data_IF_480349129052
#
_entry.id   IF_480349129052
#
_cell.length_a   1.000
_cell.length_b   1.000
_cell.length_c   1.000
_cell.angle_alpha   90.00
_cell.angle_beta   90.00
_cell.angle_gamma   90.00
#
_symmetry.space_group_name_H-M   'P 1'
#
loop_
_entity.id
_entity.type
_entity.pdbx_description
1 polymer ?
#
# COMPACT_ATOMS: atom_id res chain seq x y z
N UNK A 1 -14.15 0.28 4.48
CA UNK A 1 -12.83 -0.24 4.21
C UNK A 1 -12.06 -0.05 5.16
N UNK A 2 -11.74 -0.87 6.33
CA UNK A 2 -10.45 -1.07 6.77
C UNK A 2 -9.61 -2.52 6.66
N UNK A 3 -8.21 -2.06 6.06
CA UNK A 3 -7.00 -3.38 6.25
C UNK A 3 -6.08 -3.10 6.64
N UNK A 4 -5.10 -4.16 6.81
CA UNK A 4 -3.71 -4.18 7.18
C UNK A 4 -3.59 -5.55 8.01
N UNK A 5 -1.86 -5.60 8.33
CA UNK A 5 -1.15 -6.41 8.57
C UNK A 5 -0.63 -6.11 9.69
N UNK A 6 -0.95 -7.30 11.16
CA UNK A 6 -0.40 -7.24 12.73
C UNK A 6 0.67 -7.84 12.32
N UNK A 7 1.80 -7.68 12.72
CA UNK A 7 2.90 -8.80 12.59
C UNK A 7 3.37 -9.19 13.66
N UNK A 8 3.67 -9.83 13.76
CA UNK A 8 4.78 -10.50 15.54
C UNK A 8 6.07 -10.87 14.55
N UNK A 9 7.33 -10.17 15.49
CA UNK A 9 8.47 -10.92 15.31
C UNK A 9 9.22 -10.47 16.54
N UNK A 10 10.80 -10.56 16.30
CA UNK A 10 11.57 -9.86 16.65
C UNK A 10 12.43 -8.62 16.72
N UNK A 11 12.89 -7.97 17.42
CA UNK A 11 13.27 -6.92 17.37
C UNK A 11 14.67 -6.29 18.27
N UNK A 12 15.69 -6.43 17.86
CA UNK A 12 16.82 -6.17 19.16
C UNK A 12 16.85 -6.97 20.15
N UNK A 13 16.52 -8.34 19.63
CA UNK A 13 16.94 -9.27 20.89
C UNK A 13 15.12 -9.63 21.70
N UNK A 14 14.20 -8.60 21.90
CA UNK A 14 12.85 -8.58 22.19
C UNK A 14 11.68 -8.93 21.16
N UNK A 15 10.23 -9.67 21.56
CA UNK A 15 9.61 -9.71 20.87
C UNK A 15 8.62 -8.31 20.97
N UNK A 16 8.40 -8.08 19.64
CA UNK A 16 7.56 -7.02 19.04
C UNK A 16 6.09 -7.35 18.28
N UNK A 17 5.05 -6.09 18.59
CA UNK A 17 4.32 -6.29 17.61
C UNK A 17 3.82 -5.74 16.64
N UNK A 18 3.96 -5.23 15.47
CA UNK A 18 3.61 -3.95 14.87
C UNK A 18 2.24 -4.37 14.31
N UNK A 19 1.30 -2.99 13.70
CA UNK A 19 0.41 -2.95 12.93
C UNK A 19 0.65 -1.84 11.87
N UNK A 20 0.63 -2.22 10.72
CA UNK A 20 0.52 -0.93 9.80
C UNK A 20 -0.68 -1.51 9.31
N UNK A 21 -1.75 -0.26 8.85
CA UNK A 21 -2.98 -0.22 8.53
C UNK A 21 -3.27 1.23 7.58
N UNK A 22 -4.29 0.79 6.71
CA UNK A 22 -5.54 1.89 5.78
C UNK A 22 -6.91 1.64 6.39
N UNK A 23 -7.65 2.96 6.33
CA UNK A 23 -8.81 2.81 6.51
C UNK A 23 -9.33 3.87 5.48
N UNK A 24 -10.47 3.29 4.41
CA UNK A 24 -11.05 3.61 3.70
C UNK A 24 -12.50 3.90 3.58
N UNK A 25 -13.16 5.25 3.90
CA UNK A 25 -13.92 5.57 4.17
C UNK A 25 -14.77 5.49 2.42
N UNK A 26 -16.07 4.98 2.57
CA UNK A 26 -16.85 4.94 0.97
C UNK A 26 -17.49 6.11 0.21
N UNK A 27 -17.85 6.97 1.24
CA UNK A 27 -17.86 8.30 0.91
C UNK A 27 -16.69 9.59 0.20
N UNK A 28 -15.52 8.95 0.84
CA UNK A 28 -14.43 9.64 0.45
C UNK A 28 -14.36 9.60 -0.92
N UNK A 29 -14.07 7.71 -1.57
CA UNK A 29 -13.66 7.02 -2.61
C UNK A 29 -14.86 7.20 -3.58
N UNK A 30 -16.21 7.50 -3.42
CA UNK A 30 -16.88 7.82 -4.23
C UNK A 30 -17.25 9.35 -4.91
N UNK A 31 -16.63 10.76 -3.43
CA UNK A 31 -16.54 11.60 -4.17
C UNK A 31 -14.97 12.20 -4.53
N UNK A 32 -14.62 10.62 -4.93
CA UNK A 32 -12.50 11.15 -5.52
C UNK A 32 -13.31 10.93 -6.78
N UNK A 33 -13.55 9.24 -6.96
CA UNK A 33 -13.87 8.58 -8.41
C UNK A 33 -15.02 7.75 -8.74
N UNK A 34 -15.80 8.45 -8.07
CA UNK A 34 -17.60 7.98 -8.74
C UNK A 34 -17.00 6.18 -8.02
N UNK A 35 -16.87 5.45 -6.83
CA UNK A 35 -16.69 4.03 -6.67
C UNK A 35 -16.48 4.05 -5.54
N UNK A 36 -16.65 2.99 -4.88
CA UNK A 36 -16.45 2.23 -3.32
C UNK A 36 -15.38 2.19 -2.83
N UNK A 37 -15.41 2.07 -2.11
CA UNK A 37 -13.62 2.02 -0.95
C UNK A 37 -13.04 0.52 -1.42
N UNK A 38 -13.62 -0.14 -1.56
CA UNK A 38 -12.95 -1.75 -2.08
C UNK A 38 -12.50 -2.22 -3.31
N UNK A 39 -13.14 -1.15 -4.62
CA UNK A 39 -12.52 -0.98 -5.63
C UNK A 39 -11.25 0.45 -5.72
N UNK A 40 -11.78 1.46 -4.74
CA UNK A 40 -10.42 2.40 -4.19
C UNK A 40 -9.65 1.40 -3.98
N UNK A 41 -9.36 0.91 -2.88
CA UNK A 41 -8.52 0.56 -2.09
C UNK A 41 -7.34 -0.61 -3.48
N UNK A 42 -8.19 -1.20 -4.24
CA UNK A 42 -7.48 -2.08 -5.18
C UNK A 42 -6.92 -1.18 -6.23
N UNK A 43 -7.75 -0.14 -7.10
CA UNK A 43 -7.11 0.29 -7.99
C UNK A 43 -5.96 1.66 -8.06
N UNK A 44 -5.85 1.93 -6.80
CA UNK A 44 -4.61 2.90 -6.13
C UNK A 44 -3.28 2.20 -6.17
N UNK A 45 -3.72 0.76 -5.56
CA UNK A 45 -2.18 0.47 -5.38
C UNK A 45 -1.77 -0.18 -7.01
N UNK A 46 -3.16 -0.65 -8.10
CA UNK A 46 -2.45 -1.01 -9.06
C UNK A 46 -2.05 0.14 -10.12
N UNK A 47 -2.11 1.09 -9.81
CA UNK A 47 -1.98 2.30 -10.58
C UNK A 47 -0.21 2.58 -10.02
N UNK A 48 -0.59 2.48 -8.64
CA UNK A 48 1.05 2.75 -7.80
C UNK A 48 2.20 1.55 -8.82
N UNK A 49 1.65 0.35 -8.50
CA UNK A 49 2.48 -0.58 -9.38
C UNK A 49 2.58 -0.24 -10.46
N UNK A 50 1.68 0.29 -11.56
CA UNK A 50 2.55 0.67 -12.93
C UNK A 50 3.30 1.74 -12.34
N UNK A 51 3.10 2.98 -11.98
CA UNK A 51 3.82 3.86 -12.03
C UNK A 51 5.35 3.31 -11.14
N UNK A 52 5.21 2.38 -10.42
CA UNK A 52 6.94 1.60 -10.06
C UNK A 52 7.42 1.51 -10.96
N UNK A 53 6.82 0.80 -12.03
CA UNK A 53 7.35 -0.13 -13.07
C UNK A 53 7.69 1.11 -14.57
N UNK A 54 6.94 1.67 -14.62
CA UNK A 54 7.31 3.35 -15.51
C UNK A 54 8.39 3.93 -15.32
N UNK A 55 8.44 4.08 -14.34
CA UNK A 55 9.56 5.37 -13.53
C UNK A 55 10.59 4.28 -12.75
N UNK A 56 11.08 3.20 -13.49
CA UNK A 56 11.77 2.37 -13.32
C UNK A 56 12.55 1.89 -12.01
N UNK A 57 11.81 2.10 -10.72
CA UNK A 57 12.00 2.42 -9.67
C UNK A 57 11.58 0.44 -9.44
N UNK A 58 10.92 0.08 -9.79
CA UNK A 58 10.41 -1.66 -9.65
C UNK A 58 10.58 -2.41 -11.19
N UNK A 59 11.63 -1.86 -11.78
CA UNK A 59 12.27 -2.52 -13.01
C UNK A 59 13.41 -3.54 -13.16
N UNK A 60 13.16 -4.62 -12.88
CA UNK A 60 14.11 -5.70 -13.17
C UNK A 60 13.65 -6.98 -14.32
N UNK A 61 14.51 -7.69 -14.67
CA UNK A 61 14.02 -8.72 -15.87
C UNK A 61 13.77 -10.17 -14.84
N UNK A 62 12.75 -10.75 -14.89
CA UNK A 62 11.70 -11.55 -13.89
C UNK A 62 10.38 -11.27 -13.93
N UNK A 63 9.69 -12.10 -12.76
CA UNK A 63 8.65 -12.11 -12.23
C UNK A 63 8.56 -12.18 -10.91
N UNK A 64 7.93 -10.96 -10.49
CA UNK A 64 8.63 -10.56 -9.18
C UNK A 64 7.09 -10.73 -8.59
N UNK A 65 6.47 -10.59 -7.21
CA UNK A 65 5.59 -10.36 -6.09
C UNK A 65 6.10 -8.73 -5.27
N UNK A 66 5.53 -8.04 -4.69
CA UNK A 66 5.30 -6.39 -4.67
C UNK A 66 6.28 -6.22 -3.33
N UNK A 67 6.74 -7.76 -2.41
CA UNK A 67 7.23 -8.15 -1.22
C UNK A 67 9.17 -7.88 -2.15
N UNK A 68 8.99 -8.11 -3.21
CA UNK A 68 10.65 -8.40 -3.54
C UNK A 68 11.53 -7.05 -4.37
N UNK A 69 10.99 -5.99 -3.88
CA UNK A 69 10.96 -5.01 -4.03
C UNK A 69 11.11 -3.84 -2.98
N UNK A 70 11.79 -2.77 -3.30
CA UNK A 70 11.91 -1.78 -2.19
C UNK A 70 10.56 -0.82 -1.84
N UNK A 71 9.75 -1.17 -0.78
CA UNK A 71 8.44 -1.13 0.06
C UNK A 71 8.51 1.19 -0.33
N UNK A 72 9.72 1.39 0.14
CA UNK A 72 9.90 2.71 0.76
C UNK A 72 8.89 4.01 -0.40
N UNK A 73 9.77 3.92 -1.55
CA UNK A 73 8.76 4.79 -2.88
C UNK A 73 7.25 4.50 -3.19
N UNK A 74 6.90 3.10 -2.76
CA UNK A 74 5.20 2.97 -2.99
C UNK A 74 4.94 3.60 -1.66
N UNK A 75 5.05 3.49 -0.13
CA UNK A 75 4.81 3.67 0.66
C UNK A 75 4.38 5.21 1.34
N UNK A 76 5.51 5.98 0.45
CA UNK A 76 5.45 7.54 0.43
C UNK A 76 4.71 7.86 -0.47
N UNK A 77 4.16 7.44 -1.26
CA UNK A 77 2.83 8.08 -2.16
C UNK A 77 1.74 7.13 -2.09
N UNK A 78 1.89 6.18 -1.42
CA UNK A 78 0.04 5.65 -1.43
C UNK A 78 -0.58 6.90 -0.62
N UNK A 79 -0.22 7.53 0.41
CA UNK A 79 -1.02 8.02 1.40
C UNK A 79 -1.15 9.67 0.64
N UNK A 80 -0.14 9.81 -0.54
CA UNK A 80 -0.66 10.86 -1.25
C UNK A 80 -1.64 10.94 -2.22
N UNK A 81 -2.31 9.31 -2.73
CA UNK A 81 -2.71 8.75 -3.80
C UNK A 81 -3.83 8.41 -2.98
N UNK A 82 -4.46 9.04 -2.01
CA UNK A 82 -6.01 8.59 -0.77
C UNK A 82 -5.61 7.20 -0.55
N UNK A 83 -4.53 6.92 -0.17
CA UNK A 83 -4.90 5.86 0.58
C UNK A 83 -3.80 6.01 2.21
N UNK A 84 -4.28 7.52 2.87
CA UNK A 84 -3.00 7.26 3.80
C UNK A 84 -2.97 5.80 4.89
N UNK A 85 -1.84 5.59 5.32
CA UNK A 85 -1.68 4.59 6.07
C UNK A 85 -1.33 5.01 7.69
N UNK A 86 -1.15 3.71 8.95
CA UNK A 86 -0.34 4.07 10.04
C UNK A 86 0.07 3.19 10.23
N UNK A 87 1.06 3.30 11.61
CA UNK A 87 1.89 1.72 11.76
C UNK A 87 2.17 2.31 13.51
#
# INVERSE_FOLDING_TARGET
TSIGCRIKGIKDGQEKTYYVWNNCKHQDAFDDVSSQGVSYTTGVPAMLGAMMFLTGKWKKPGVYNVEEFNPDPFMELIGQYGLPWQE
#
